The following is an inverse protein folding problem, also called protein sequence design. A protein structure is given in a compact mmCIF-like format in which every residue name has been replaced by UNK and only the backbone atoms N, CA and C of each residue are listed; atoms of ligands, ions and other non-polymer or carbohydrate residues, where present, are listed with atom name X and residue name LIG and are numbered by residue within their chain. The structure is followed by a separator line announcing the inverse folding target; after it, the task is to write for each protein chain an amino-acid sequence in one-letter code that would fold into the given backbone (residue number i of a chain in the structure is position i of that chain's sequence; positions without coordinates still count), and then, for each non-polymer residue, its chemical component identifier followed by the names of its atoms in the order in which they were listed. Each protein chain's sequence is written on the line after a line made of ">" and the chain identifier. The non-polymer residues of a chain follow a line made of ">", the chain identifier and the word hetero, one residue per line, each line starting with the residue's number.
data_IF_282819404638
#
_entry.id   IF_282819404638
#
_cell.length_a   1.000
_cell.length_b   1.000
_cell.length_c   1.000
_cell.angle_alpha   90.00
_cell.angle_beta   90.00
_cell.angle_gamma   90.00
#
_symmetry.space_group_name_H-M   'P 1'
#
loop_
_entity.id
_entity.type
_entity.pdbx_description
1 polymer ?
#
# COMPACT_ATOMS: atom_id res chain seq x y z
N UNK A 1 -23.83 42.94 28.84
CA UNK A 1 -23.10 42.17 27.75
C UNK A 1 -23.11 40.64 28.59
N UNK A 2 -24.46 40.07 27.55
CA UNK A 2 -23.96 38.71 27.69
C UNK A 2 -23.55 37.96 26.97
N UNK A 3 -22.04 36.97 27.35
CA UNK A 3 -21.48 36.91 26.85
C UNK A 3 -21.47 35.21 26.63
N UNK A 4 -22.08 35.10 25.11
CA UNK A 4 -22.44 33.74 24.90
C UNK A 4 -21.31 32.94 24.78
N UNK A 5 -21.46 32.03 25.69
CA UNK A 5 -20.30 30.74 25.92
C UNK A 5 -20.66 29.77 24.68
N UNK A 6 -19.31 30.05 23.53
CA UNK A 6 -19.54 29.06 22.89
C UNK A 6 -19.32 27.73 23.32
N UNK A 7 -20.07 26.77 23.14
CA UNK A 7 -20.10 25.02 22.90
C UNK A 7 -18.83 24.43 22.38
N UNK A 8 -18.38 23.84 22.84
CA UNK A 8 -16.89 23.06 22.58
C UNK A 8 -17.81 22.16 21.55
N UNK A 9 -17.60 22.30 20.16
CA UNK A 9 -18.06 21.07 19.09
C UNK A 9 -17.73 19.66 19.23
N UNK A 10 -16.71 19.42 19.84
CA UNK A 10 -16.09 18.06 20.22
C UNK A 10 -15.72 17.65 21.44
N UNK A 11 -17.08 18.28 21.77
CA UNK A 11 -17.14 17.88 23.49
C UNK A 11 -17.78 16.24 23.21
N UNK A 12 -18.26 15.66 22.43
CA UNK A 12 -18.82 14.05 21.95
C UNK A 12 -17.66 13.45 21.78
N UNK A 13 -16.25 13.90 21.81
CA UNK A 13 -15.21 13.12 21.38
C UNK A 13 -15.31 12.17 23.14
N UNK A 14 -15.63 13.12 23.87
CA UNK A 14 -14.90 12.56 25.36
C UNK A 14 -15.76 11.10 25.59
N UNK A 15 -17.03 10.98 25.09
CA UNK A 15 -18.35 10.05 25.41
C UNK A 15 -17.35 8.77 24.38
N UNK A 16 -17.23 9.24 23.29
CA UNK A 16 -16.41 8.46 22.44
C UNK A 16 -15.25 7.72 23.03
N UNK A 17 -14.27 8.29 23.56
CA UNK A 17 -13.25 8.05 24.49
C UNK A 17 -13.35 7.19 25.86
N UNK A 18 -14.77 7.35 26.35
CA UNK A 18 -15.21 6.50 27.45
C UNK A 18 -15.35 5.13 26.86
N UNK A 19 -16.21 5.20 25.86
CA UNK A 19 -17.13 4.03 24.86
C UNK A 19 -15.71 2.87 24.54
N UNK A 20 -14.24 3.53 24.15
CA UNK A 20 -13.40 3.17 23.48
C UNK A 20 -12.78 2.42 25.06
N UNK A 21 -12.60 3.04 25.79
CA UNK A 21 -11.89 2.69 27.29
C UNK A 21 -13.19 1.12 28.14
N UNK A 22 -14.25 1.09 27.95
CA UNK A 22 -15.02 0.26 28.63
C UNK A 22 -15.38 -0.95 27.15
N UNK A 23 -15.06 -0.88 26.30
CA UNK A 23 -14.78 -1.67 25.16
C UNK A 23 -13.24 -2.34 25.42
N UNK A 24 -12.50 -1.87 26.36
CA UNK A 24 -11.17 -2.66 26.43
C UNK A 24 -9.80 -1.97 24.69
N UNK A 25 -10.85 -1.32 24.20
CA UNK A 25 -10.16 -0.84 22.28
C UNK A 25 -9.02 0.66 22.70
N UNK A 26 -9.34 1.00 23.87
CA UNK A 26 -8.61 3.15 24.11
C UNK A 26 -7.16 1.96 24.31
N UNK A 27 -6.06 2.46 23.50
CA UNK A 27 -4.43 2.02 23.51
C UNK A 27 -3.91 3.53 23.68
N UNK A 28 -2.83 3.25 24.07
CA UNK A 28 -1.83 4.32 23.85
C UNK A 28 -0.72 4.26 23.29
N UNK A 29 -0.03 5.55 22.54
CA UNK A 29 0.97 4.68 22.01
C UNK A 29 2.13 4.87 22.63
N UNK A 30 2.55 3.68 22.37
CA UNK A 30 4.18 3.28 23.01
C UNK A 30 5.19 3.84 21.87
N UNK A 31 6.45 4.87 23.29
CA UNK A 31 6.95 5.21 22.55
C UNK A 31 8.36 4.90 22.41
N UNK A 32 9.43 4.62 20.91
CA UNK A 32 10.46 4.18 20.92
C UNK A 32 11.88 5.12 21.03
N UNK A 33 12.43 4.80 21.89
CA UNK A 33 13.49 5.88 22.60
C UNK A 33 15.04 5.75 21.79
N UNK A 34 15.16 4.55 21.33
CA UNK A 34 16.26 4.01 20.54
C UNK A 34 15.69 3.81 18.75
N UNK A 35 17.01 3.54 18.07
CA UNK A 35 16.82 2.87 16.73
C UNK A 35 15.80 1.56 16.60
N UNK A 36 15.70 1.59 15.91
CA UNK A 36 13.95 0.46 15.56
C UNK A 36 14.95 -0.62 14.95
N UNK A 37 15.45 -1.82 16.69
CA UNK A 37 16.39 -2.73 16.74
C UNK A 37 15.48 -3.81 17.05
N UNK A 38 16.22 -5.00 16.76
CA UNK A 38 15.58 -6.12 17.31
C UNK A 38 15.11 -6.47 18.83
N UNK A 39 15.88 -5.55 19.66
CA UNK A 39 16.29 -5.27 20.96
C UNK A 39 16.39 -3.90 21.41
N UNK A 40 15.36 -3.51 21.61
CA UNK A 40 14.98 -1.46 21.73
C UNK A 40 14.28 -1.38 23.16
N UNK A 41 14.24 0.13 23.18
CA UNK A 41 13.53 0.79 24.31
C UNK A 41 12.32 1.42 24.15
N UNK A 42 11.40 1.22 24.48
CA UNK A 42 9.86 1.65 24.78
C UNK A 42 9.62 2.12 26.23
N UNK A 43 9.66 2.99 26.36
CA UNK A 43 9.03 3.95 27.05
C UNK A 43 10.02 3.64 28.65
N UNK A 44 11.27 3.53 28.56
CA UNK A 44 12.15 3.50 29.60
C UNK A 44 12.63 2.04 30.02
N UNK A 45 11.47 1.09 28.73
CA UNK A 45 11.71 -0.73 29.29
C UNK A 45 12.76 -0.84 27.90
N UNK A 46 13.92 -1.91 28.14
CA UNK A 46 14.28 -2.58 27.28
C UNK A 46 13.87 -3.88 27.28
N UNK A 47 13.13 -3.94 25.71
CA UNK A 47 12.65 -5.14 25.60
C UNK A 47 13.19 -6.11 23.63
N UNK A 48 12.68 -7.21 23.60
CA UNK A 48 12.47 -7.76 22.12
C UNK A 48 11.49 -7.10 21.58
N UNK A 49 12.12 -6.77 20.48
CA UNK A 49 10.26 -6.24 19.23
C UNK A 49 10.15 -6.73 18.48
N UNK A 50 9.09 -7.80 18.71
CA UNK A 50 8.69 -8.42 17.50
C UNK A 50 7.44 -7.87 16.92
N UNK A 51 7.02 -6.48 17.43
CA UNK A 51 6.31 -5.82 16.39
C UNK A 51 6.46 -4.63 15.10
N UNK A 52 7.75 -4.77 14.82
CA UNK A 52 8.11 -4.22 13.49
C UNK A 52 8.13 -4.83 12.26
N UNK A 53 7.58 -4.30 11.64
CA UNK A 53 7.80 -4.19 9.78
C UNK A 53 8.64 -4.13 9.06
N UNK A 54 10.33 -4.01 10.25
CA UNK A 54 11.31 -4.25 9.94
C UNK A 54 11.59 -5.23 9.65
N UNK A 55 12.13 -5.70 8.43
CA UNK A 55 11.47 -7.60 8.07
C UNK A 55 13.03 -7.83 7.74
N UNK A 56 14.25 -6.94 7.28
CA UNK A 56 15.96 -7.02 6.74
C UNK A 56 16.46 -5.92 7.57
N UNK A 57 15.79 -5.58 8.89
CA UNK A 57 16.94 -5.06 9.77
C UNK A 57 17.26 -3.06 8.79
N UNK A 58 16.52 -3.56 7.16
CA UNK A 58 17.03 -1.83 6.42
C UNK A 58 17.26 -0.83 7.13
N UNK A 59 16.30 -0.21 8.57
CA UNK A 59 16.24 0.97 9.02
C UNK A 59 17.23 1.89 9.31
N UNK A 60 18.71 0.98 10.12
CA UNK A 60 19.39 1.19 10.83
C UNK A 60 20.47 0.78 10.12
N UNK A 61 20.57 0.11 8.83
CA UNK A 61 21.65 -0.43 8.26
C UNK A 61 22.62 0.88 7.11
N UNK A 62 24.32 0.54 7.57
CA UNK A 62 25.41 1.69 7.61
C UNK A 62 25.14 2.12 5.92
N UNK A 63 24.89 1.48 5.16
CA UNK A 63 24.48 1.88 3.79
C UNK A 63 23.20 2.68 3.62
N UNK A 64 22.07 2.58 4.59
CA UNK A 64 20.88 3.40 3.96
C UNK A 64 21.07 4.77 5.11
N UNK A 65 21.98 4.67 6.43
CA UNK A 65 22.40 6.06 6.82
C UNK A 65 23.17 7.03 5.82
N UNK A 66 24.11 6.68 5.09
CA UNK A 66 25.52 7.03 4.46
C UNK A 66 24.49 7.98 2.62
N UNK A 67 23.57 6.66 2.75
CA UNK A 67 22.80 7.12 1.15
C UNK A 67 21.68 8.50 1.87
N UNK A 68 21.11 8.51 2.90
CA UNK A 68 20.52 9.75 3.26
C UNK A 68 21.12 10.83 3.97
N UNK A 69 21.73 10.97 4.07
CA UNK A 69 22.92 11.91 4.57
C UNK A 69 23.37 12.68 3.40
N UNK A 70 24.09 11.67 2.38
CA UNK A 70 24.35 12.66 0.80
C UNK A 70 23.34 13.07 0.29
N UNK A 71 22.17 12.25 0.58
CA UNK A 71 20.88 12.98 -0.14
C UNK A 71 20.43 13.99 0.50
N UNK A 72 20.68 13.97 1.89
CA UNK A 72 20.06 15.76 2.32
C UNK A 72 21.46 16.83 2.20
N UNK A 73 22.21 16.22 2.16
CA UNK A 73 23.62 17.11 1.68
C UNK A 73 23.51 17.93 0.28
N UNK A 74 23.11 16.75 -0.92
CA UNK A 74 23.43 17.05 -1.90
C UNK A 74 21.87 17.96 -2.36
N UNK A 75 20.60 17.14 -2.24
CA UNK A 75 19.39 17.76 -2.73
C UNK A 75 18.50 18.85 -1.16
N UNK A 76 18.67 19.27 0.15
CA UNK A 76 18.21 19.60 0.98
C UNK A 76 16.99 18.49 1.62
N UNK A 77 16.05 18.91 2.49
CA UNK A 77 15.21 18.30 3.32
C UNK A 77 14.51 17.74 2.67
N UNK A 78 14.11 18.63 1.90
CA UNK A 78 12.80 18.40 0.85
C UNK A 78 12.66 19.40 -0.36
N UNK A 79 11.46 18.24 -1.56
CA UNK A 79 11.01 18.90 -2.69
C UNK A 79 10.71 20.17 -2.37
N UNK A 80 10.24 20.58 -2.26
CA UNK A 80 9.57 22.33 -2.04
C UNK A 80 8.37 22.22 -2.91
N UNK A 81 7.90 21.58 -3.66
CA UNK A 81 6.63 21.55 -4.64
C UNK A 81 5.98 19.58 -4.56
N UNK A 82 5.13 19.56 -5.14
CA UNK A 82 4.42 18.52 -6.05
C UNK A 82 5.10 18.30 -6.97
N UNK A 83 4.91 17.17 -6.96
CA UNK A 83 5.48 16.45 -8.89
C UNK A 83 5.28 17.12 -9.51
N UNK A 84 3.74 17.38 -10.18
CA UNK A 84 3.40 18.38 -11.45
C UNK A 84 4.10 19.73 -11.41
N UNK A 85 4.19 20.50 -10.35
CA UNK A 85 4.80 21.79 -10.68
C UNK A 85 6.37 22.21 -10.67
N UNK A 86 7.08 21.46 -9.35
CA UNK A 86 8.41 21.90 -9.24
C UNK A 86 9.00 20.86 -7.87
N UNK A 87 8.58 19.54 -7.81
CA UNK A 87 8.94 18.82 -6.92
C UNK A 87 9.70 17.25 -7.58
N UNK A 88 9.59 17.43 -8.69
CA UNK A 88 9.96 16.21 -9.26
C UNK A 88 11.54 16.56 -9.53
N UNK A 89 12.57 15.84 -8.42
CA UNK A 89 13.63 15.42 -8.71
C UNK A 89 14.59 14.30 -9.07
N UNK A 90 15.65 14.37 -9.63
CA UNK A 90 16.70 13.19 -10.29
C UNK A 90 16.18 12.27 -9.32
N UNK A 91 16.37 12.91 -7.86
CA UNK A 91 16.23 11.31 -7.47
C UNK A 91 14.87 10.72 -7.17
N UNK A 92 14.02 11.04 -7.45
CA UNK A 92 12.56 10.30 -7.32
C UNK A 92 12.41 9.60 -8.79
N UNK A 93 13.30 9.96 -9.78
CA UNK A 93 13.05 9.15 -10.92
C UNK A 93 14.14 8.43 -11.29
N UNK A 94 15.56 8.24 -10.86
CA UNK A 94 16.42 7.10 -10.44
C UNK A 94 15.50 6.15 -9.63
N UNK A 95 15.01 6.67 -8.83
CA UNK A 95 14.22 5.51 -7.66
C UNK A 95 12.93 4.71 -8.11
N UNK A 96 12.15 5.84 -9.17
CA UNK A 96 11.43 4.95 -10.11
C UNK A 96 11.92 3.89 -10.79
N UNK A 97 12.97 4.64 -12.00
CA UNK A 97 13.40 3.56 -12.63
C UNK A 97 14.27 2.00 -11.66
N UNK A 98 14.93 2.57 -10.80
CA UNK A 98 15.46 1.29 -9.82
C UNK A 98 14.10 0.60 -9.31
N UNK A 99 13.08 0.94 -8.92
CA UNK A 99 11.89 -0.19 -8.86
C UNK A 99 11.03 -1.08 -10.27
N UNK A 100 11.44 0.21 -10.78
CA UNK A 100 10.43 -0.61 -12.44
C UNK A 100 11.52 -1.99 -12.71
N UNK A 101 12.53 -1.90 -12.65
CA UNK A 101 13.72 -2.76 -13.00
C UNK A 101 13.46 -4.04 -11.57
N UNK A 102 13.42 -3.87 -10.59
CA UNK A 102 13.16 -4.60 -9.65
C UNK A 102 11.74 -5.66 -9.31
N UNK A 103 11.04 -5.23 -9.98
CA UNK A 103 9.43 -5.30 -10.02
C UNK A 103 9.48 -6.16 -11.58
N UNK A 104 10.77 -5.44 -12.48
CA UNK A 104 10.54 -6.73 -13.53
C UNK A 104 9.56 -6.06 -14.59
N UNK A 105 9.33 -4.57 -14.54
CA UNK A 105 8.01 -3.68 -15.43
C UNK A 105 8.39 -2.83 -16.13
N UNK A 106 7.66 -1.97 -17.06
CA UNK A 106 8.29 -0.70 -17.95
C UNK A 106 8.21 0.38 -16.98
N UNK A 107 7.75 0.38 -16.04
CA UNK A 107 7.40 2.33 -15.53
C UNK A 107 7.19 1.91 -13.90
N UNK A 108 7.91 2.99 -13.21
CA UNK A 108 7.21 3.09 -11.74
C UNK A 108 6.88 4.19 -11.36
N UNK A 109 5.61 5.11 -10.36
CA UNK A 109 5.94 5.81 -9.99
C UNK A 109 5.68 5.89 -7.88
N UNK A 110 6.34 6.91 -7.69
CA UNK A 110 6.10 6.67 -6.15
C UNK A 110 5.34 7.99 -5.62
N UNK A 111 4.85 7.14 -4.30
CA UNK A 111 4.11 7.57 -3.77
C UNK A 111 4.82 7.60 -1.94
N UNK A 112 3.74 8.78 -1.20
CA UNK A 112 4.17 9.53 -0.18
C UNK A 112 3.81 7.61 0.77
N UNK A 113 3.97 6.77 0.53
CA UNK A 113 2.84 5.84 1.40
C UNK A 113 2.53 4.60 0.57
N UNK A 114 2.19 3.15 1.23
CA UNK A 114 1.74 2.39 0.65
C UNK A 114 0.34 2.64 0.05
N UNK A 115 -0.11 3.32 1.53
CA UNK A 115 -1.97 3.92 1.64
C UNK A 115 -2.28 4.30 -0.17
N UNK A 116 -1.32 5.92 0.31
CA UNK A 116 -1.69 6.41 -1.33
C UNK A 116 -1.50 6.27 -2.13
N UNK A 117 -0.42 4.84 -2.55
CA UNK A 117 -0.25 4.03 -3.56
C UNK A 117 -1.45 3.84 -3.89
N UNK A 118 -2.15 2.47 -2.84
CA UNK A 118 -3.64 1.95 -3.56
C UNK A 118 -4.61 2.93 -3.49
N UNK A 119 -4.79 4.10 -2.71
CA UNK A 119 -5.92 4.67 -2.30
C UNK A 119 -6.30 5.86 -3.91
N UNK A 120 -4.89 6.09 -4.31
CA UNK A 120 -4.70 7.01 -5.41
C UNK A 120 -4.76 6.53 -6.47
N UNK A 121 -4.60 5.07 -6.76
CA UNK A 121 -4.21 4.40 -8.37
C UNK A 121 -5.73 4.25 -8.40
N UNK A 122 -6.34 3.45 -7.46
CA UNK A 122 -7.65 2.96 -7.27
C UNK A 122 -8.49 3.72 -7.87
N UNK A 123 -8.55 4.88 -7.56
CA UNK A 123 -9.35 5.84 -7.34
C UNK A 123 -8.96 6.97 -8.60
N UNK A 124 -8.32 6.79 -9.44
CA UNK A 124 -7.67 7.03 -10.23
C UNK A 124 -7.86 6.57 -11.76
N UNK A 125 -7.81 5.38 -11.35
CA UNK A 125 -8.32 4.53 -13.24
C UNK A 125 -9.45 3.77 -12.95
N UNK A 126 -10.53 3.68 -12.09
CA UNK A 126 -11.77 3.48 -12.26
C UNK A 126 -12.66 4.65 -11.70
N UNK A 127 -14.08 4.82 -12.28
CA UNK A 127 -15.26 5.49 -11.80
C UNK A 127 -16.42 5.05 -11.59
N UNK A 128 -17.65 5.41 -11.30
CA UNK A 128 -19.04 5.04 -10.81
C UNK A 128 -19.61 4.07 -11.76
N UNK A 129 -19.33 3.62 -12.67
CA UNK A 129 -19.56 2.81 -14.17
C UNK A 129 -18.95 1.55 -14.07
N UNK A 130 -17.86 1.42 -13.20
CA UNK A 130 -16.90 0.19 -12.73
C UNK A 130 -16.99 -0.70 -11.72
N UNK A 131 -16.50 -1.64 -11.76
CA UNK A 131 -16.53 -3.15 -11.18
C UNK A 131 -15.07 -3.24 -10.14
N UNK A 132 -15.25 -3.23 -9.00
CA UNK A 132 -13.74 -3.97 -8.07
C UNK A 132 -14.26 -5.18 -7.33
N UNK A 133 -13.21 -6.17 -7.67
CA UNK A 133 -13.97 -7.78 -6.87
C UNK A 133 -12.28 -7.20 -6.32
N UNK A 134 -13.07 -7.57 -4.85
CA UNK A 134 -11.59 -7.51 -3.45
C UNK A 134 -12.06 -8.80 -2.42
N UNK A 135 -10.89 -8.88 -2.64
CA UNK A 135 -10.70 -9.76 -0.99
C UNK A 135 -10.98 -9.12 0.12
N UNK A 136 -11.92 -9.93 1.17
CA UNK A 136 -12.62 -9.66 2.21
C UNK A 136 -11.40 -9.45 3.14
N UNK A 137 -10.48 -9.47 3.24
CA UNK A 137 -9.34 -9.12 4.29
C UNK A 137 -8.19 -8.26 3.75
N UNK A 138 -8.37 -7.41 2.15
CA UNK A 138 -7.51 -6.96 1.99
C UNK A 138 -7.36 -5.65 2.91
N UNK A 139 -6.04 -5.05 2.70
CA UNK A 139 -5.94 -4.21 3.50
C UNK A 139 -6.81 -2.21 3.39
N UNK A 140 -6.79 -1.98 4.04
CA UNK A 140 -7.70 -0.79 4.43
C UNK A 140 -7.17 0.37 3.40
N UNK A 141 -6.18 0.54 3.26
CA UNK A 141 -5.87 1.52 1.67
C UNK A 141 -6.73 0.81 0.60
N UNK A 142 -6.82 -0.21 0.55
CA UNK A 142 -7.39 -0.69 -0.70
C UNK A 142 -8.99 -0.23 -0.88
N UNK A 143 -9.54 -0.59 0.15
CA UNK A 143 -10.78 -0.55 1.00
C UNK A 143 -11.19 0.96 0.68
N UNK A 144 -10.06 1.73 1.12
CA UNK A 144 -10.90 3.19 0.72
C UNK A 144 -10.38 3.99 -0.24
N UNK A 145 -9.61 3.32 -1.00
CA UNK A 145 -9.33 3.71 -2.64
C UNK A 145 -10.67 3.00 -3.37
N UNK A 146 -10.76 1.85 -2.83
CA UNK A 146 -12.18 1.25 -3.80
C UNK A 146 -13.75 2.17 -3.28
N UNK A 147 -13.55 2.77 -2.23
CA UNK A 147 -14.21 3.89 -1.96
C UNK A 147 -14.75 5.00 -2.55
N UNK A 148 -13.61 5.56 -2.79
CA UNK A 148 -12.98 6.56 -3.37
C UNK A 148 -13.47 7.09 -4.72
N UNK A 149 -12.82 5.58 -5.59
CA UNK A 149 -13.38 5.29 -6.68
C UNK A 149 -14.94 5.76 -7.23
N UNK A 150 -15.63 5.28 -5.88
CA UNK A 150 -17.06 5.09 -6.78
C UNK A 150 -17.80 3.91 -7.09
N UNK A 151 -16.80 3.32 -7.80
CA UNK A 151 -17.28 1.68 -8.57
C UNK A 151 -17.73 0.73 -7.74
N UNK A 152 -18.69 -0.07 -8.15
CA UNK A 152 -19.36 -1.00 -7.60
C UNK A 152 -18.62 -1.85 -6.82
N UNK A 153 -18.20 -2.38 -5.68
CA UNK A 153 -17.19 -3.23 -4.78
C UNK A 153 -17.80 -4.51 -4.72
N UNK A 154 -17.45 -5.66 -5.51
CA UNK A 154 -18.21 -6.98 -4.97
C UNK A 154 -17.06 -7.93 -4.61
N UNK A 155 -17.23 -8.15 -2.72
CA UNK A 155 -16.38 -8.71 -1.99
C UNK A 155 -16.34 -9.79 -2.17
N UNK A 156 -15.42 -10.87 -2.30
CA UNK A 156 -14.74 -12.52 -2.38
C UNK A 156 -14.73 -12.72 -0.92
N UNK A 157 -14.82 -13.74 -0.72
CA UNK A 157 -14.18 -14.84 0.17
C UNK A 157 -13.12 -14.81 0.00
N UNK A 158 -12.27 -14.85 1.48
CA UNK A 158 -10.82 -14.55 1.83
C UNK A 158 -10.12 -15.66 0.90
N UNK A 159 -9.16 -15.39 -0.10
CA UNK A 159 -8.55 -16.30 -1.01
C UNK A 159 -9.75 -17.41 -1.88
N UNK A 160 -10.54 -17.15 -1.94
CA UNK A 160 -11.18 -17.97 -2.54
C UNK A 160 -11.40 -17.53 -4.24
N UNK A 161 -10.68 -17.88 -4.75
CA UNK A 161 -10.60 -17.85 -6.39
C UNK A 161 -11.51 -17.81 -6.65
N UNK A 162 -12.17 -19.23 -6.58
CA UNK A 162 -13.83 -19.43 -7.16
C UNK A 162 -14.53 -18.76 -7.28
N UNK A 163 -14.90 -18.10 -5.92
CA UNK A 163 -15.92 -17.24 -5.77
C UNK A 163 -15.43 -15.81 -6.33
N UNK A 164 -14.07 -15.32 -6.34
CA UNK A 164 -13.43 -13.93 -6.76
C UNK A 164 -14.05 -14.61 -8.40
N UNK A 165 -14.09 -15.69 -9.08
CA UNK A 165 -14.60 -15.79 -10.70
C UNK A 165 -16.04 -15.69 -10.60
N UNK A 166 -16.98 -16.35 -9.47
CA UNK A 166 -18.24 -16.09 -9.48
C UNK A 166 -18.71 -14.40 -9.50
N UNK A 167 -18.12 -13.41 -8.67
CA UNK A 167 -18.19 -12.26 -8.92
C UNK A 167 -17.79 -11.51 -9.83
N UNK A 168 -16.92 -11.76 -10.81
CA UNK A 168 -16.57 -11.28 -12.54
C UNK A 168 -17.34 -11.84 -13.12
N UNK A 169 -17.89 -13.09 -13.21
CA UNK A 169 -18.80 -13.64 -13.49
C UNK A 169 -20.54 -12.87 -13.70
N UNK A 170 -20.39 -12.76 -12.84
CA UNK A 170 -21.75 -11.64 -12.53
C UNK A 170 -22.21 -10.71 -13.24
N UNK A 171 -20.79 -9.88 -13.55
CA UNK A 171 -20.53 -8.54 -14.09
C UNK A 171 -20.21 -8.56 -15.86
N UNK A 172 -19.81 -9.80 -16.41
CA UNK A 172 -19.09 -9.49 -17.31
C UNK A 172 -19.61 -9.36 -19.04
N UNK A 173 -21.16 -9.31 -18.57
CA UNK A 173 -21.80 -8.25 -19.50
C UNK A 173 -22.17 -6.83 -19.54
N UNK A 174 -21.60 -6.45 -18.32
CA UNK A 174 -21.94 -5.16 -17.93
C UNK A 174 -20.71 -4.41 -18.74
N UNK A 175 -20.90 -3.02 -18.68
CA UNK A 175 -20.02 -1.70 -19.45
C UNK A 175 -18.93 -1.80 -18.56
N UNK A 176 -17.82 -0.88 -18.62
CA UNK A 176 -16.46 -0.64 -18.02
C UNK A 176 -15.54 -1.57 -17.40
N UNK A 177 -14.95 -1.20 -16.75
CA UNK A 177 -13.50 -1.49 -16.53
C UNK A 177 -13.77 -2.05 -15.53
N UNK A 178 -12.86 -3.92 -14.99
CA UNK A 178 -13.43 -4.60 -13.93
C UNK A 178 -11.89 -4.71 -13.12
N UNK A 179 -12.02 -4.52 -12.27
CA UNK A 179 -10.34 -4.30 -11.18
C UNK A 179 -10.68 -5.38 -10.51
N UNK A 180 -9.97 -7.05 -10.72
CA UNK A 180 -9.39 -7.98 -9.50
C UNK A 180 -8.34 -7.62 -8.59
N UNK A 181 -8.32 -7.32 -7.27
CA UNK A 181 -7.52 -6.65 -6.41
C UNK A 181 -7.39 -7.45 -5.27
N UNK A 182 -6.41 -7.87 -4.48
CA UNK A 182 -5.64 -8.53 -3.69
C UNK A 182 -4.17 -8.45 -2.87
N UNK A 183 -4.34 -8.24 -1.71
CA UNK A 183 -2.96 -8.16 -0.94
C UNK A 183 -2.43 -9.84 -1.72
N UNK A 184 -0.71 -9.38 -1.47
CA UNK A 184 0.05 -10.84 -1.84
C UNK A 184 0.47 -11.40 -0.75
N UNK A 185 0.69 -10.59 0.64
CA UNK A 185 0.83 -11.14 1.65
C UNK A 185 -0.24 -10.34 2.32
N UNK A 186 -1.09 -11.22 3.02
CA UNK A 186 -1.93 -10.73 4.11
C UNK A 186 -1.36 -10.16 5.58
N UNK A 187 -1.86 -9.01 6.01
CA UNK A 187 -0.66 -8.57 7.07
C UNK A 187 -1.44 -9.15 8.25
N UNK A 188 -2.06 -9.31 8.67
CA UNK A 188 -2.60 -9.97 10.17
C UNK A 188 -2.37 -11.45 10.01
N UNK A 189 -3.06 -12.38 8.85
CA UNK A 189 -2.74 -13.71 9.10
C UNK A 189 -1.27 -14.41 8.60
N UNK A 190 -0.56 -13.22 7.65
CA UNK A 190 0.81 -13.99 7.11
C UNK A 190 0.37 -14.89 5.94
N UNK A 191 -0.31 -15.68 5.57
CA UNK A 191 -0.88 -16.16 4.55
C UNK A 191 -0.56 -15.06 3.09
N UNK A 192 -0.40 -16.35 2.01
CA UNK A 192 -0.43 -15.94 0.52
C UNK A 192 -1.57 -15.67 -0.40
N UNK A 193 -1.64 -14.51 -0.96
CA UNK A 193 -2.87 -14.86 -1.92
C UNK A 193 -3.01 -15.46 -2.88
N UNK A 194 -3.90 -16.52 -3.78
CA UNK A 194 -4.05 -17.67 -4.37
C UNK A 194 -3.59 -17.03 -5.84
N UNK A 195 -2.44 -16.12 -6.03
CA UNK A 195 -2.18 -15.57 -7.10
C UNK A 195 -2.27 -16.09 -8.63
N UNK A 196 -1.81 -17.46 -8.91
CA UNK A 196 -2.11 -18.00 -10.21
C UNK A 196 -3.65 -17.91 -10.90
N UNK A 197 -4.14 -18.64 -9.86
CA UNK A 197 -5.87 -18.91 -10.05
C UNK A 197 -6.33 -17.12 -9.81
N UNK A 198 -6.28 -16.43 -9.54
CA UNK A 198 -6.97 -15.00 -9.43
C UNK A 198 -6.20 -14.15 -10.89
N UNK A 199 -5.12 -14.61 -11.04
CA UNK A 199 -4.70 -14.65 -12.73
C UNK A 199 -5.62 -14.94 -13.77
N UNK A 200 -5.78 -16.55 -13.66
CA UNK A 200 -6.35 -17.09 -14.40
C UNK A 200 -7.58 -16.53 -14.68
N UNK A 201 -8.36 -16.25 -13.38
CA UNK A 201 -9.94 -15.10 -13.48
C UNK A 201 -9.77 -13.93 -13.69
N UNK A 202 -8.67 -13.86 -13.63
CA UNK A 202 -8.66 -12.02 -14.55
C UNK A 202 -8.37 -12.15 -15.85
N UNK A 203 -7.64 -13.29 -16.01
CA UNK A 203 -7.44 -13.11 -17.72
C UNK A 203 -8.90 -13.74 -18.55
N UNK A 204 -9.28 -14.46 -17.97
CA UNK A 204 -10.40 -15.15 -18.49
C UNK A 204 -12.03 -13.67 -18.31
N UNK A 205 -11.51 -13.19 -17.79
CA UNK A 205 -12.73 -12.28 -17.95
C UNK A 205 -12.27 -10.80 -18.52
N UNK A 206 -11.06 -10.96 -18.94
CA UNK A 206 -10.55 -9.75 -19.42
C UNK A 206 -10.51 -8.26 -18.41
N UNK A 207 -10.36 -8.34 -16.62
CA UNK A 207 -10.00 -7.99 -15.62
C UNK A 207 -9.02 -7.40 -15.61
N UNK A 208 -8.68 -6.18 -15.20
CA UNK A 208 -7.45 -5.65 -14.41
C UNK A 208 -6.86 -6.48 -13.50
N UNK A 209 -5.78 -6.64 -13.12
CA UNK A 209 -5.28 -7.33 -12.18
C UNK A 209 -4.50 -6.52 -10.80
N UNK A 210 -4.36 -6.59 -9.62
CA UNK A 210 -3.67 -5.45 -9.24
C UNK A 210 -3.90 -6.09 -8.26
N UNK A 211 -2.42 -6.47 -7.38
CA UNK A 211 -1.37 -6.92 -6.54
C UNK A 211 -0.53 -6.14 -5.23
N UNK A 212 -1.30 -6.15 -4.05
CA UNK A 212 -0.60 -5.14 -3.30
C UNK A 212 0.49 -6.03 -2.50
N UNK A 213 1.86 -5.87 -2.47
CA UNK A 213 3.12 -6.72 -2.15
C UNK A 213 3.51 -5.95 -1.47
N UNK A 214 2.59 -4.99 -0.21
CA UNK A 214 3.28 -4.31 0.71
C UNK A 214 4.14 -5.34 1.66
N UNK A 215 3.74 -6.62 1.62
CA UNK A 215 4.04 -7.29 2.96
C UNK A 215 5.28 -8.36 2.41
N UNK A 216 5.68 -8.32 0.87
CA UNK A 216 6.22 -9.76 0.26
C UNK A 216 7.32 -9.09 -0.61
N UNK A 217 7.03 -7.59 -0.73
CA UNK A 217 8.37 -6.88 -1.68
C UNK A 217 9.54 -6.64 -0.39
N UNK A 218 10.91 -7.56 -0.55
CA UNK A 218 12.38 -7.37 -0.26
C UNK A 218 12.04 -8.72 0.48
N UNK A 219 10.84 -9.84 0.49
CA UNK A 219 11.11 -10.80 1.44
C UNK A 219 10.66 -11.82 0.49
N UNK A 220 9.70 -12.37 -0.26
CA UNK A 220 9.26 -12.71 -0.84
C UNK A 220 10.34 -13.31 -2.97
N UNK A 221 10.88 -14.06 -3.66
CA UNK A 221 10.67 -14.18 -4.81
C UNK A 221 11.90 -14.24 -4.50
N UNK A 222 12.88 -14.25 -6.27
CA UNK A 222 14.07 -14.05 -6.34
C UNK A 222 14.32 -13.06 -6.11
N UNK A 223 15.37 -12.78 -5.04
CA UNK A 223 16.12 -11.31 -4.73
C UNK A 223 14.92 -10.53 -3.94
N UNK A 224 13.86 -10.89 -3.52
CA UNK A 224 12.95 -10.21 -2.93
C UNK A 224 11.48 -9.80 -3.90
N UNK A 225 11.89 -10.26 -5.08
CA UNK A 225 10.65 -9.34 -5.81
C UNK A 225 9.24 -8.92 -5.54
N UNK A 226 9.09 -10.08 -4.60
CA UNK A 226 7.36 -10.00 -4.34
C UNK A 226 6.30 -10.84 -4.80
N UNK A 227 5.55 -11.54 -4.45
CA UNK A 227 4.70 -12.96 -4.80
C UNK A 227 4.60 -12.85 -6.38
N UNK A 228 4.76 -12.00 -6.95
CA UNK A 228 4.38 -12.09 -8.61
C UNK A 228 5.60 -13.01 -8.79
N UNK A 229 6.89 -12.32 -8.20
CA UNK A 229 8.00 -13.72 -8.87
C UNK A 229 8.12 -14.36 -8.13
N UNK A 230 7.27 -14.68 -7.01
CA UNK A 230 7.32 -15.65 -6.38
C UNK A 230 6.42 -17.35 -7.04
N UNK A 231 5.33 -16.43 -7.75
CA UNK A 231 4.76 -17.79 -8.15
C UNK A 231 4.80 -17.74 -9.76
N UNK A 232 5.96 -17.15 -10.26
CA UNK A 232 5.87 -16.72 -11.35
C UNK A 232 5.17 -16.18 -12.63
N UNK A 233 4.26 -15.54 -12.20
CA UNK A 233 3.64 -14.74 -12.74
C UNK A 233 2.98 -13.35 -13.36
N UNK A 234 4.43 -13.23 -13.50
CA UNK A 234 5.26 -11.68 -14.63
C UNK A 234 4.50 -11.73 -15.51
N UNK A 235 3.63 -10.37 -16.21
CA UNK A 235 3.00 -10.10 -17.11
C UNK A 235 1.63 -10.53 -17.14
N UNK A 236 1.15 -11.17 -15.92
CA UNK A 236 -0.10 -10.90 -15.76
C UNK A 236 -1.04 -10.48 -14.68
N UNK A 237 0.15 -9.82 -14.00
CA UNK A 237 -0.55 -8.62 -13.42
C UNK A 237 -0.12 -7.20 -14.13
N UNK A 238 -1.25 -6.42 -13.90
CA UNK A 238 -0.90 -5.31 -14.84
C UNK A 238 -0.63 -4.14 -13.55
N UNK A 239 -1.15 -4.33 -12.32
CA UNK A 239 -0.78 -3.10 -11.46
C UNK A 239 -0.19 -3.93 -10.14
N UNK A 240 1.22 -3.54 -9.73
CA UNK A 240 1.92 -4.01 -8.70
C UNK A 240 2.39 -2.68 -7.93
N UNK A 241 1.45 -3.07 -6.65
CA UNK A 241 1.62 -2.06 -5.67
C UNK A 241 2.53 -2.24 -4.61
N UNK A 242 3.16 -1.54 -3.55
CA UNK A 242 4.49 -2.40 -2.63
C UNK A 242 4.65 -0.99 -1.51
N UNK A 243 5.55 -0.85 -0.57
CA UNK A 243 5.90 -0.10 0.43
C UNK A 243 7.04 0.00 0.45
N UNK A 244 7.79 0.87 1.12
CA UNK A 244 9.33 1.58 1.08
C UNK A 244 9.76 1.49 3.00
N UNK A 245 8.19 1.33 3.55
CA UNK A 245 8.48 1.32 5.29
C UNK A 245 8.46 -0.04 5.38
N UNK A 246 8.50 -1.08 5.23
CA UNK A 246 8.35 -1.95 5.18
C UNK A 246 9.82 -3.16 5.51
N UNK A 247 10.11 -3.96 4.61
CA UNK A 247 11.39 -4.62 4.22
C UNK A 247 12.55 -3.32 3.92
N UNK A 248 11.96 -2.95 2.93
CA UNK A 248 12.95 -1.56 2.46
C UNK A 248 13.39 -0.64 3.58
N UNK A 249 13.17 -0.46 4.42
CA UNK A 249 13.71 -0.02 5.30
C UNK A 249 13.56 1.70 5.53
N UNK A 250 12.15 2.30 4.56
CA UNK A 250 13.02 3.51 4.27
C UNK A 250 11.22 4.38 4.18
N UNK A 251 10.91 5.47 3.94
CA UNK A 251 9.43 5.66 3.59
C UNK A 251 8.92 5.81 2.47
N UNK A 252 7.97 5.63 2.06
CA UNK A 252 7.11 5.96 0.67
C UNK A 252 6.20 4.23 0.30
N UNK A 253 5.64 4.66 -0.59
CA UNK A 253 4.68 3.50 -1.39
C UNK A 253 5.15 4.02 -3.00
N UNK A 254 4.61 2.68 -3.91
CA UNK A 254 4.77 2.82 -4.96
C UNK A 254 3.68 2.21 -5.88
N UNK A 255 3.60 2.41 -7.55
CA UNK A 255 2.44 1.59 -8.19
C UNK A 255 3.56 1.52 -9.74
N UNK A 256 3.64 0.61 -10.01
CA UNK A 256 4.55 -0.98 -10.93
C UNK A 256 3.61 -1.31 -11.72
N UNK A 257 3.66 -1.06 -13.38
CA UNK A 257 2.58 -1.55 -14.14
C UNK A 257 3.64 -1.02 -15.87
N UNK A 258 2.90 -1.14 -16.64
CA UNK A 258 3.27 -0.31 -18.25
C UNK A 258 3.87 0.99 -18.03
N UNK A 259 4.39 1.61 -19.01
CA UNK A 259 4.71 2.96 -19.48
C UNK A 259 3.05 3.94 -19.02
N UNK A 260 2.28 3.46 -19.53
CA UNK A 260 0.51 3.94 -19.82
C UNK A 260 0.21 4.38 -18.95
N UNK A 261 0.23 3.32 -17.62
CA UNK A 261 -0.39 3.27 -16.85
C UNK A 261 0.43 4.38 -15.85
N UNK A 262 1.19 4.39 -15.86
CA UNK A 262 2.46 5.24 -15.11
C UNK A 262 2.28 6.72 -15.29
N UNK A 263 2.27 6.94 -16.43
CA UNK A 263 2.19 8.24 -17.66
C UNK A 263 0.69 8.96 -17.09
N UNK A 264 -0.02 7.91 -17.57
CA UNK A 264 -1.48 7.91 -16.70
C UNK A 264 -1.71 8.66 -14.95
N UNK A 265 -1.23 8.52 -14.10
CA UNK A 265 -0.38 8.57 -12.90
C UNK A 265 -0.02 9.67 -12.85
N UNK A 266 0.46 10.14 -13.44
CA UNK A 266 1.12 11.64 -12.85
C UNK A 266 0.06 12.35 -13.36
N UNK A 267 -1.39 12.31 -14.15
CA UNK A 267 -2.46 13.66 -14.37
C UNK A 267 -2.34 13.70 -13.59
#
# INVERSE_FOLDING_TARGET
>A
MTTVTRVDPLSYLGEQISQLKDKGTHFKLRVLETEQEPVCTFDGKRVINLASNNYLGLTTHPKLREAALEATKRYGVGSGAVRTIAGTMRIHMELEEKIARFKNVEACVVFQSGFTANAGTVSAILGKDDFIISDELNHASIIDGARLSRAKILVFRHKDAAHAEEQLASVKDQPGHKLLITDGVFSMDGDIGPLPALCDAAEKYGAIMMVDDAHASGVLGRNGRGTIDHFKVHGRVDVQVGTLSKAIGALGGYVCGSRDLIDFLYH
#
